data_IF_633016886906
#
_entry.id   IF_633016886906
#
_cell.length_a   1.000
_cell.length_b   1.000
_cell.length_c   1.000
_cell.angle_alpha   90.00
_cell.angle_beta   90.00
_cell.angle_gamma   90.00
#
_symmetry.space_group_name_H-M   'P 1'
#
loop_
_entity.id
_entity.type
_entity.pdbx_description
1 polymer ?
#
# COMPACT_ATOMS: atom_id res chain seq x y z
N UNK A 1 -24.57 -4.00 -2.79
CA UNK A 1 -23.31 -3.59 -2.01
C UNK A 1 -21.99 -4.43 -3.03
N UNK A 2 -21.20 -3.05 -3.40
CA UNK A 2 -20.15 -3.75 -4.70
C UNK A 2 -19.08 -4.24 -3.90
N UNK A 3 -19.01 -5.54 -3.75
CA UNK A 3 -17.58 -6.24 -3.50
C UNK A 3 -16.78 -5.83 -3.28
N UNK A 4 -16.22 -4.92 -4.86
CA UNK A 4 -15.22 -4.68 -5.59
C UNK A 4 -14.41 -3.13 -4.72
N UNK A 5 -15.54 -2.38 -4.61
CA UNK A 5 -15.40 -1.50 -3.53
C UNK A 5 -14.96 -1.41 -2.49
N UNK A 6 -15.23 -2.00 -1.51
CA UNK A 6 -14.93 -2.74 -0.39
C UNK A 6 -13.49 -3.18 -0.51
N UNK A 7 -13.14 -4.05 -1.50
CA UNK A 7 -11.69 -4.32 -1.48
C UNK A 7 -11.06 -3.28 -1.59
N UNK A 8 -10.62 -2.37 -2.48
CA UNK A 8 -10.28 -1.32 -2.73
C UNK A 8 -10.10 -0.29 -0.76
N UNK A 9 -10.47 -0.25 -0.93
CA UNK A 9 -10.80 0.44 0.77
C UNK A 9 -10.01 -0.02 1.73
N UNK A 10 -10.28 -1.59 1.74
CA UNK A 10 -9.22 -2.34 2.11
C UNK A 10 -7.81 -2.21 1.59
N UNK A 11 -7.40 -2.15 0.41
CA UNK A 11 -6.50 -2.51 -0.45
C UNK A 11 -5.19 -0.66 0.56
N UNK A 12 -6.32 0.45 0.45
CA UNK A 12 -5.96 1.25 0.09
C UNK A 12 -5.42 2.03 1.88
N UNK A 13 -6.46 1.34 3.04
CA UNK A 13 -5.91 1.24 4.31
C UNK A 13 -4.92 0.29 4.44
N UNK A 14 -4.39 -0.57 3.79
CA UNK A 14 -3.27 -1.41 4.16
C UNK A 14 -2.10 -0.83 3.54
N UNK A 15 -2.32 -0.27 2.36
CA UNK A 15 -1.12 0.75 1.67
C UNK A 15 -0.57 1.99 2.75
N UNK A 16 -1.38 2.34 3.20
CA UNK A 16 -1.22 3.57 4.58
C UNK A 16 -0.66 2.95 5.81
N UNK A 17 -1.13 1.90 6.43
CA UNK A 17 -0.28 1.04 7.31
C UNK A 17 1.00 0.87 7.42
N UNK A 18 1.03 0.47 5.96
CA UNK A 18 2.46 -0.32 5.51
C UNK A 18 3.38 0.99 5.07
N UNK A 19 3.12 1.90 4.62
CA UNK A 19 4.05 3.14 4.62
C UNK A 19 4.01 4.38 5.84
N UNK A 20 3.15 3.93 6.84
CA UNK A 20 3.32 4.16 7.98
C UNK A 20 4.34 3.64 8.64
N UNK A 21 4.68 2.20 8.17
CA UNK A 21 5.53 1.09 8.90
C UNK A 21 4.53 1.01 10.49
N UNK A 22 3.76 1.30 10.62
CA UNK A 22 2.23 0.80 11.45
C UNK A 22 0.94 -0.52 11.52
N UNK A 23 1.93 -1.22 10.63
CA UNK A 23 1.11 -2.53 10.40
C UNK A 23 1.19 -3.25 11.77
N UNK A 24 2.58 -3.29 12.42
CA UNK A 24 2.70 -4.34 14.09
C UNK A 24 2.68 -5.95 13.33
N UNK A 25 2.40 -6.68 14.00
CA UNK A 25 2.68 -7.95 13.38
C UNK A 25 1.53 -8.20 12.94
N UNK A 26 1.56 -9.47 12.25
CA UNK A 26 0.04 -10.30 11.28
C UNK A 26 -1.05 -10.08 12.03
N UNK A 27 -1.16 -10.38 13.21
CA UNK A 27 -2.02 -10.45 13.70
C UNK A 27 -2.96 -8.92 14.55
N UNK A 28 -1.57 -7.73 14.96
CA UNK A 28 -1.93 -6.51 14.75
C UNK A 28 -2.74 -5.61 13.26
N UNK A 29 -2.11 -6.23 12.75
CA UNK A 29 -2.26 -5.48 11.55
C UNK A 29 -4.03 -6.03 11.10
N UNK A 30 -4.36 -7.51 10.87
CA UNK A 30 -5.48 -8.13 11.04
C UNK A 30 -6.71 -7.75 11.84
N UNK A 31 -6.35 -7.25 12.77
CA UNK A 31 -7.30 -6.44 14.36
C UNK A 31 -7.44 -5.26 13.63
N UNK A 32 -6.37 -4.12 13.23
CA UNK A 32 -7.06 -2.66 12.96
C UNK A 32 -7.41 -2.88 11.41
N UNK A 33 -7.09 -4.02 10.76
CA UNK A 33 -8.11 -4.10 9.35
C UNK A 33 -9.57 -4.64 9.84
N UNK A 34 -9.90 -5.43 10.43
CA UNK A 34 -11.46 -5.69 11.30
C UNK A 34 -11.58 -7.03 10.16
N UNK A 35 -10.41 -7.88 9.89
CA UNK A 35 -10.43 -8.91 8.84
C UNK A 35 -9.59 -10.28 9.57
N UNK A 36 -10.02 -11.41 9.42
CA UNK A 36 -9.75 -12.34 9.80
C UNK A 36 -7.53 -12.46 9.28
N UNK A 37 -6.77 -13.28 9.97
CA UNK A 37 -5.94 -13.47 9.16
C UNK A 37 -5.66 -14.18 7.93
N UNK A 38 -6.75 -15.51 7.49
CA UNK A 38 -6.67 -15.83 6.24
C UNK A 38 -7.06 -14.51 5.18
N UNK A 39 -7.61 -13.82 5.70
CA UNK A 39 -8.20 -12.30 4.75
C UNK A 39 -7.05 -11.87 4.49
N UNK A 40 -6.36 -11.42 5.50
CA UNK A 40 -4.93 -10.42 5.84
C UNK A 40 -4.38 -11.45 4.57
N UNK A 41 -3.61 -12.18 4.48
CA UNK A 41 -2.93 -13.16 3.63
C UNK A 41 -3.45 -13.54 2.18
N UNK A 42 -4.86 -13.32 2.12
CA UNK A 42 -5.46 -13.48 0.62
C UNK A 42 -5.10 -11.82 0.27
N UNK A 43 -5.31 -10.73 0.81
CA UNK A 43 -4.94 -9.35 0.18
C UNK A 43 -3.44 -8.92 0.27
N UNK A 44 -2.95 -9.39 0.93
CA UNK A 44 -1.16 -9.54 0.86
C UNK A 44 -0.91 -10.00 -0.74
N UNK A 45 -1.42 -11.54 -1.13
CA UNK A 45 -1.52 -11.94 -2.14
C UNK A 45 -1.71 -11.10 -3.36
N UNK A 46 -2.87 -11.16 -3.04
CA UNK A 46 -4.08 -9.58 -4.22
C UNK A 46 -2.49 -8.52 -4.23
N UNK A 47 -1.94 -7.87 -3.56
CA UNK A 47 -1.43 -6.83 -3.53
C UNK A 47 0.16 -6.86 -4.44
N UNK A 48 0.31 -8.41 -3.87
CA UNK A 48 1.75 -8.94 -4.75
C UNK A 48 1.49 -9.44 -6.73
N UNK A 49 0.32 -9.46 -6.60
CA UNK A 49 -0.13 -10.03 -7.81
C UNK A 49 -0.01 -8.57 -8.10
N UNK A 50 -0.59 -7.82 -7.95
CA UNK A 50 -0.66 -5.82 -8.58
C UNK A 50 0.52 -5.77 -8.64
N UNK A 51 1.95 -6.23 -8.15
CA UNK A 51 3.22 -5.35 -8.44
C UNK A 51 3.60 -5.15 -6.99
N UNK A 52 3.26 -5.25 -6.04
CA UNK A 52 3.61 -4.73 -4.76
C UNK A 52 4.47 -4.87 -4.09
N UNK A 53 5.61 -5.03 -3.75
CA UNK A 53 7.45 -4.96 -3.26
C UNK A 53 6.68 -5.52 -1.71
N UNK A 54 5.66 -6.22 -1.00
CA UNK A 54 5.50 -6.12 0.29
C UNK A 54 5.92 -7.38 0.86
N UNK A 55 7.08 -6.59 1.49
CA UNK A 55 8.00 -7.45 2.87
C UNK A 55 7.40 -7.51 4.12
N UNK A 56 7.62 -8.55 5.00
CA UNK A 56 7.57 -8.19 6.36
C UNK A 56 8.57 -8.57 7.12
N UNK A 57 9.20 -7.55 7.78
CA UNK A 57 10.68 -7.52 8.43
C UNK A 57 10.17 -7.24 10.15
N UNK A 58 10.92 -8.58 10.61
CA UNK A 58 10.95 -8.96 11.45
C UNK A 58 11.60 -8.51 12.69
N UNK A 59 12.37 -7.56 12.13
CA UNK A 59 13.35 -6.64 12.89
C UNK A 59 12.25 -5.62 14.05
N UNK A 60 11.48 -5.13 12.73
CA UNK A 60 10.60 -3.93 12.84
C UNK A 60 9.26 -4.23 13.37
N UNK A 61 8.92 -5.66 12.92
CA UNK A 61 7.56 -6.09 13.30
C UNK A 61 6.94 -5.96 12.26
N UNK A 62 6.86 -4.76 11.38
CA UNK A 62 5.72 -4.25 10.50
C UNK A 62 6.07 -5.09 8.96
N UNK A 63 4.67 -4.70 8.11
CA UNK A 63 5.23 -4.99 6.40
C UNK A 63 5.44 -3.96 6.28
N UNK A 64 6.41 -4.00 5.14
CA UNK A 64 7.51 -3.07 4.36
C UNK A 64 7.42 -2.82 2.95
N UNK A 65 7.58 -1.83 2.09
CA UNK A 65 7.67 -1.75 0.81
C UNK A 65 9.48 -1.86 0.69
N UNK A 66 9.95 -2.97 -0.12
CA UNK A 66 10.89 -2.97 -0.66
C UNK A 66 11.39 -1.59 -1.70
N UNK A 67 10.51 -1.18 -2.10
CA UNK A 67 10.83 -0.21 -3.21
C UNK A 67 9.40 1.25 -2.83
N UNK A 68 10.03 2.36 -3.79
CA UNK A 68 9.15 3.55 -3.31
C UNK A 68 7.93 2.81 -4.40
N UNK A 69 6.70 2.61 -3.72
CA UNK A 69 5.35 2.38 -4.61
C UNK A 69 4.41 3.27 -4.34
N UNK A 70 3.65 3.50 -5.30
CA UNK A 70 2.66 4.10 -5.47
C UNK A 70 1.17 3.36 -6.03
N UNK A 71 -0.29 3.19 -4.21
CA UNK A 71 -1.49 2.48 -5.40
C UNK A 71 -1.98 3.36 -5.69
N UNK A 72 -2.69 3.52 -6.85
CA UNK A 72 -3.63 4.24 -7.02
C UNK A 72 -4.76 3.59 -7.59
N UNK A 73 -6.17 3.52 -7.63
CA UNK A 73 -7.10 2.94 -8.26
C UNK A 73 -8.27 4.01 -8.38
N UNK A 74 -8.62 4.33 -9.70
CA UNK A 74 -9.90 5.59 -9.53
C UNK A 74 -9.31 6.42 -10.95
N UNK A 75 -10.19 7.20 -11.40
CA UNK A 75 -10.27 8.49 -13.01
C UNK A 75 -9.29 9.77 -12.04
N UNK A 76 -8.15 9.76 -12.85
CA UNK A 76 -7.11 11.19 -12.05
C UNK A 76 -7.10 11.73 -13.37
N UNK A 77 -6.99 12.99 -13.33
CA UNK A 77 -6.40 13.56 -14.21
C UNK A 77 -5.10 14.08 -14.08
N UNK A 78 -3.94 13.60 -15.40
CA UNK A 78 -2.68 14.10 -15.45
C UNK A 78 -2.74 15.43 -15.91
N UNK A 79 -2.86 16.47 -14.82
CA UNK A 79 -1.90 17.82 -15.41
C UNK A 79 -0.52 17.63 -15.52
N UNK A 80 -0.35 17.38 -16.29
CA UNK A 80 1.49 17.48 -16.75
C UNK A 80 1.88 18.94 -16.66
N UNK A 81 2.41 19.29 -15.81
CA UNK A 81 3.43 20.16 -15.37
C UNK A 81 4.84 19.37 -15.09
N UNK A 82 5.67 18.90 -16.09
CA UNK A 82 7.02 19.01 -16.66
C UNK A 82 7.32 20.43 -16.17
N UNK A 83 7.98 20.30 -15.10
CA UNK A 83 8.88 21.31 -14.42
C UNK A 83 10.50 20.76 -14.49
N UNK A 84 10.59 21.08 -15.79
CA UNK A 84 11.82 20.44 -16.48
C UNK A 84 12.69 21.88 -16.52
N UNK A 85 14.02 22.84 -16.29
CA UNK A 85 14.61 22.96 -16.55
C UNK A 85 15.15 24.03 -15.49
N UNK A 86 15.97 23.77 -14.13
CA UNK A 86 17.34 24.38 -13.99
C UNK A 86 18.03 24.80 -14.99
N UNK A 87 18.55 25.75 -15.04
CA UNK A 87 20.24 25.59 -15.59
C UNK A 87 20.33 27.13 -14.77
N UNK A 88 20.75 27.33 -13.68
CA UNK A 88 21.09 28.22 -13.18
C UNK A 88 22.23 28.22 -12.50
N UNK A 89 23.63 27.70 -12.80
CA UNK A 89 25.12 27.95 -12.18
C UNK A 89 25.86 28.51 -13.55
N UNK A 90 26.79 29.64 -12.84
CA UNK A 90 27.31 30.64 -13.69
C UNK A 90 27.37 31.73 -14.62
#
# INVERSE_FOLDING_TARGET
>A
MNIIIKQIELIQRMDQLIRLQATGTPDDLATKLGISKTKLYRLINIMKELNAPITYDISVQSFIYAEVVGFKFGFYTTDQKSNELNPFVG
#
